data_IF_666448443714
#
_entry.id   IF_666448443714
#
_cell.length_a   1.000
_cell.length_b   1.000
_cell.length_c   1.000
_cell.angle_alpha   90.00
_cell.angle_beta   90.00
_cell.angle_gamma   90.00
#
_symmetry.space_group_name_H-M   'P 1'
#
loop_
_entity.id
_entity.type
_entity.pdbx_description
1 polymer ?
#
# COMPACT_ATOMS: atom_id res chain seq x y z
N UNK A 1 21.19 -4.33 -3.13
CA UNK A 1 20.31 -5.21 -1.82
C UNK A 1 20.43 -5.89 -1.98
N UNK A 2 21.00 -6.49 -1.08
CA UNK A 2 21.26 -8.22 -0.36
C UNK A 2 19.73 -8.70 -0.37
N UNK A 3 18.97 -8.35 0.89
CA UNK A 3 17.93 -7.96 1.29
C UNK A 3 16.56 -8.50 -0.22
N UNK A 4 16.74 -7.95 -1.28
CA UNK A 4 15.92 -8.29 -2.66
C UNK A 4 16.39 -9.83 -3.08
N UNK A 5 17.35 -10.43 -3.11
CA UNK A 5 17.87 -11.45 -3.38
C UNK A 5 17.36 -12.38 -2.54
N UNK A 6 17.66 -12.16 -1.08
CA UNK A 6 16.74 -13.34 0.37
C UNK A 6 15.24 -13.06 -0.29
N UNK A 7 14.84 -12.52 -0.07
CA UNK A 7 13.20 -12.39 -0.80
C UNK A 7 12.98 -13.23 -1.66
N UNK A 8 13.73 -13.12 -2.72
CA UNK A 8 13.19 -13.84 -3.99
C UNK A 8 13.35 -14.86 -3.95
N UNK A 9 15.23 -15.31 -3.31
CA UNK A 9 15.34 -16.87 -3.21
C UNK A 9 14.26 -17.57 -2.70
N UNK A 10 13.68 -16.97 -1.12
CA UNK A 10 12.78 -17.78 -0.32
C UNK A 10 11.36 -17.86 -0.71
N UNK A 11 10.59 -16.79 -1.55
CA UNK A 11 9.36 -16.73 -2.27
C UNK A 11 9.49 -18.18 -3.37
N UNK A 12 11.09 -18.34 -4.43
CA UNK A 12 11.24 -19.35 -5.01
C UNK A 12 11.45 -20.81 -4.83
N UNK A 13 11.93 -20.93 -3.28
CA UNK A 13 12.17 -21.67 -2.53
C UNK A 13 10.76 -22.86 -2.22
N UNK A 14 9.82 -21.63 -1.90
CA UNK A 14 8.30 -22.06 -1.45
C UNK A 14 7.54 -21.86 -2.93
N UNK A 15 7.82 -21.82 -4.22
CA UNK A 15 7.60 -21.97 -5.28
C UNK A 15 6.26 -20.89 -5.27
N UNK A 16 6.37 -19.71 -4.51
CA UNK A 16 5.08 -19.27 -4.68
C UNK A 16 5.48 -17.57 -5.65
N UNK A 17 4.14 -17.16 -6.52
CA UNK A 17 4.31 -16.33 -7.63
C UNK A 17 4.85 -15.07 -6.41
N UNK A 18 5.03 -13.61 -7.10
CA UNK A 18 4.92 -12.74 -6.22
C UNK A 18 3.47 -12.20 -5.69
N UNK A 19 2.17 -12.58 -6.27
CA UNK A 19 0.83 -12.20 -6.08
C UNK A 19 0.75 -12.99 -4.71
N UNK A 20 0.97 -14.56 -4.68
CA UNK A 20 1.00 -15.40 -3.47
C UNK A 20 1.74 -14.67 -2.07
N UNK A 21 3.06 -14.63 -2.54
CA UNK A 21 3.47 -13.51 -1.65
C UNK A 21 2.86 -12.21 -0.98
N UNK A 22 2.87 -11.58 -2.00
CA UNK A 22 1.89 -10.52 -1.69
C UNK A 22 0.71 -10.83 -0.38
N UNK A 23 -0.08 -11.87 -0.70
CA UNK A 23 -1.10 -12.34 -0.45
C UNK A 23 -1.27 -12.61 1.14
N UNK A 24 0.16 -13.81 1.26
CA UNK A 24 0.50 -14.19 2.72
C UNK A 24 1.36 -13.30 3.47
N UNK A 25 1.49 -11.60 2.86
CA UNK A 25 1.98 -10.68 3.56
C UNK A 25 1.40 -9.29 3.38
N UNK A 26 -0.24 -9.62 3.17
CA UNK A 26 -1.72 -8.60 2.80
C UNK A 26 -0.66 -7.41 2.56
N UNK A 27 0.04 -7.38 1.38
CA UNK A 27 0.63 -6.24 1.07
C UNK A 27 -0.07 -6.05 -0.89
N UNK A 28 0.44 -4.76 -1.72
CA UNK A 28 -0.01 -5.47 -2.92
C UNK A 28 1.20 -6.57 -3.74
N UNK A 29 1.06 -6.54 -4.89
CA UNK A 29 2.37 -7.31 -5.95
C UNK A 29 3.03 -6.25 -5.63
N UNK A 30 2.50 -5.22 -6.39
CA UNK A 30 3.51 -4.03 -6.25
C UNK A 30 4.84 -3.85 -5.21
N UNK A 31 4.40 -3.70 -4.23
CA UNK A 31 5.63 -3.65 -3.05
C UNK A 31 6.05 -4.82 -3.16
N UNK A 32 5.64 -6.20 -3.90
CA UNK A 32 6.72 -7.34 -3.74
C UNK A 32 7.50 -6.77 -4.64
N UNK A 33 7.59 -7.01 -5.76
CA UNK A 33 7.94 -6.21 -6.76
C UNK A 33 9.39 -5.14 -6.70
N UNK A 34 8.85 -4.43 -6.49
CA UNK A 34 10.00 -3.19 -6.01
C UNK A 34 10.81 -3.79 -4.89
N UNK A 35 10.77 -4.33 -4.03
CA UNK A 35 11.59 -5.06 -2.78
C UNK A 35 12.35 -6.06 -3.69
N UNK A 36 12.07 -6.97 -4.64
CA UNK A 36 12.81 -7.95 -5.40
C UNK A 36 13.19 -6.96 -6.62
N UNK A 37 13.25 -6.07 -7.34
CA UNK A 37 13.95 -5.15 -7.92
C UNK A 37 14.79 -4.35 -7.09
N UNK A 38 15.07 -4.36 -5.31
CA UNK A 38 16.18 -3.73 -4.75
C UNK A 38 15.32 -1.65 -4.92
N UNK A 39 14.30 -1.48 -5.33
CA UNK A 39 13.80 0.17 -5.59
C UNK A 39 13.38 0.89 -4.39
N UNK A 40 12.71 -0.10 -3.65
CA UNK A 40 12.86 0.02 -1.97
C UNK A 40 12.74 -0.93 -0.91
N UNK A 41 12.96 -0.44 -0.02
CA UNK A 41 12.86 -1.59 1.21
C UNK A 41 11.53 -1.87 1.98
N UNK A 42 11.32 -2.85 2.17
CA UNK A 42 9.77 -3.07 3.56
C UNK A 42 10.20 -2.51 4.85
N UNK A 43 8.52 -1.96 5.22
CA UNK A 43 8.82 -1.78 6.53
C UNK A 43 9.16 -2.89 7.89
N UNK A 44 9.87 -2.51 8.89
CA UNK A 44 10.03 -3.15 9.95
C UNK A 44 8.96 -4.81 10.30
N UNK A 45 7.52 -3.83 10.24
CA UNK A 45 6.46 -5.03 10.55
C UNK A 45 6.76 -6.09 9.64
N UNK A 46 7.00 -5.77 8.30
CA UNK A 46 6.76 -6.20 7.21
C UNK A 46 8.22 -7.59 7.47
N UNK A 47 9.37 -6.88 7.76
CA UNK A 47 10.40 -7.94 7.96
C UNK A 47 11.00 -9.02 8.98
N UNK A 48 9.59 -8.19 9.75
CA UNK A 48 9.06 -9.35 10.93
C UNK A 48 8.80 -10.42 10.83
N UNK A 49 7.06 -9.74 9.64
CA UNK A 49 6.49 -10.86 9.23
C UNK A 49 7.28 -11.47 8.11
N UNK A 50 8.12 -11.52 7.32
CA UNK A 50 8.64 -12.26 5.97
C UNK A 50 9.55 -13.02 6.84
N UNK A 51 10.38 -12.91 8.64
CA UNK A 51 10.91 -13.66 9.16
C UNK A 51 10.01 -14.72 9.85
N UNK A 52 8.78 -14.53 10.15
CA UNK A 52 8.26 -15.65 10.69
C UNK A 52 7.49 -16.32 9.54
N UNK A 53 7.10 -15.59 8.16
CA UNK A 53 6.60 -16.74 7.60
C UNK A 53 7.56 -17.56 6.72
N UNK A 54 8.97 -17.16 6.44
CA UNK A 54 10.25 -17.90 5.54
C UNK A 54 10.55 -18.31 6.46
N UNK A 55 10.68 -18.94 7.46
CA UNK A 55 11.14 -19.73 8.96
C UNK A 55 12.61 -19.40 9.31
N UNK A 56 13.36 -17.86 9.01
CA UNK A 56 14.42 -17.49 9.30
C UNK A 56 13.99 -16.60 10.37
N UNK A 57 15.75 -16.07 10.80
CA UNK A 57 15.79 -14.81 11.90
C UNK A 57 15.54 -13.72 10.94
N UNK A 58 15.34 -12.53 11.78
CA UNK A 58 15.52 -11.42 10.96
C UNK A 58 16.75 -10.55 11.04
N UNK A 59 18.08 -11.36 11.78
CA UNK A 59 19.01 -11.09 11.14
C UNK A 59 19.20 -11.76 10.12
N UNK A 60 19.39 -13.30 10.05
CA UNK A 60 19.66 -13.96 8.42
C UNK A 60 19.03 -13.09 7.31
N UNK A 61 17.72 -12.66 7.69
CA UNK A 61 16.86 -11.75 6.65
C UNK A 61 17.30 -10.47 5.60
N UNK A 62 17.99 -9.42 6.69
CA UNK A 62 18.84 -8.35 6.66
C UNK A 62 20.38 -8.68 6.70
N UNK A 63 21.26 -9.13 6.91
CA UNK A 63 22.37 -9.08 7.35
C UNK A 63 23.38 -9.24 6.27
N UNK A 64 23.98 -8.67 5.91
CA UNK A 64 24.90 -8.44 4.41
C UNK A 64 24.39 -7.22 4.03
N UNK A 65 23.00 -6.77 3.92
CA UNK A 65 22.21 -5.32 3.62
C UNK A 65 23.27 -3.93 4.11
N UNK A 66 24.27 -3.74 4.22
CA UNK A 66 25.01 -2.22 4.68
C UNK A 66 24.06 -1.09 4.46
N UNK A 67 23.82 -0.84 3.29
CA UNK A 67 22.56 -0.03 3.22
C UNK A 67 21.38 0.20 3.88
N UNK A 68 21.07 -1.21 4.01
CA UNK A 68 19.62 -1.22 4.83
C UNK A 68 20.04 -0.97 6.83
N UNK A 69 21.32 -1.46 6.63
CA UNK A 69 21.93 -0.99 7.74
C UNK A 69 21.65 0.62 8.21
N UNK A 70 22.46 1.00 7.43
CA UNK A 70 22.23 3.15 7.46
C UNK A 70 21.09 3.50 7.25
N UNK A 71 20.05 2.88 6.65
CA UNK A 71 18.59 3.64 6.74
C UNK A 71 17.96 3.29 8.10
N UNK A 72 18.49 2.36 8.86
CA UNK A 72 18.44 2.36 10.18
C UNK A 72 18.46 3.27 10.88
N UNK A 73 19.70 2.87 11.15
CA UNK A 73 20.62 4.09 12.22
C UNK A 73 20.19 5.82 11.65
N UNK A 74 19.99 5.60 10.90
CA UNK A 74 19.55 7.11 10.13
C UNK A 74 17.30 7.23 11.08
N UNK A 75 17.51 6.68 11.11
CA UNK A 75 15.84 6.35 11.60
C UNK A 75 14.89 6.82 10.55
N UNK A 76 15.00 6.15 9.46
CA UNK A 76 14.20 6.95 7.94
C UNK A 76 13.42 5.49 8.17
N UNK A 77 13.19 4.44 8.68
CA UNK A 77 11.99 3.46 8.31
C UNK A 77 10.96 3.04 9.62
N UNK A 78 11.30 3.89 10.21
CA UNK A 78 9.93 4.32 11.18
C UNK A 78 8.60 5.25 10.43
N UNK A 79 8.88 4.88 9.37
CA UNK A 79 7.72 5.55 8.51
C UNK A 79 6.52 4.31 8.58
N UNK A 80 5.55 4.34 9.32
CA UNK A 80 4.24 3.92 9.43
C UNK A 80 3.19 4.30 9.09
N UNK A 81 3.34 4.25 7.62
CA UNK A 81 2.49 4.79 6.81
C UNK A 81 1.31 3.70 6.27
N UNK A 82 0.14 4.05 7.18
CA UNK A 82 -1.10 3.46 7.38
C UNK A 82 -2.08 4.44 6.97
N UNK A 83 -1.77 5.36 5.85
CA UNK A 83 -2.65 6.13 5.32
C UNK A 83 -2.84 5.77 3.53
N UNK A 84 -3.74 4.59 3.21
CA UNK A 84 -4.28 4.62 2.14
C UNK A 84 -5.52 5.42 2.12
N UNK A 85 -5.53 6.42 1.68
CA UNK A 85 -6.78 7.39 1.02
C UNK A 85 -7.72 6.72 0.65
N UNK A 86 -8.50 6.70 1.49
CA UNK A 86 -10.04 5.98 1.67
C UNK A 86 -10.79 7.10 0.33
N UNK A 87 -11.78 5.62 -0.42
CA UNK A 87 -12.89 6.86 -0.99
C UNK A 87 -13.74 7.74 -0.18
N UNK A 88 -13.73 7.63 1.38
CA UNK A 88 -14.16 8.58 2.19
C UNK A 88 -13.33 10.24 1.94
N UNK A 89 -12.05 9.69 2.01
CA UNK A 89 -11.56 10.92 1.65
C UNK A 89 -11.65 11.99 1.02
N UNK A 90 -12.24 11.38 -0.36
CA UNK A 90 -12.50 12.35 -1.37
C UNK A 90 -14.07 12.69 -1.48
N UNK A 91 -14.70 11.98 -0.84
CA UNK A 91 -16.04 12.42 -0.43
C UNK A 91 -16.60 13.41 0.62
N UNK A 92 -15.68 13.43 1.62
CA UNK A 92 -15.26 14.47 2.46
C UNK A 92 -15.28 15.76 1.61
N UNK A 93 -14.38 16.05 0.76
CA UNK A 93 -14.00 17.53 0.19
C UNK A 93 -15.30 18.27 -0.73
N UNK A 94 -16.68 17.08 -1.03
CA UNK A 94 -17.10 17.56 -2.43
C UNK A 94 -18.99 17.23 -2.25
N UNK A 95 -18.83 17.08 -0.46
CA UNK A 95 -19.88 16.89 0.01
C UNK A 95 -21.02 18.45 -0.40
N UNK A 96 -20.31 19.13 -0.10
CA UNK A 96 -20.84 20.47 -0.85
C UNK A 96 -21.69 21.09 -1.75
N UNK A 97 -20.98 20.37 -3.06
CA UNK A 97 -22.20 20.48 -4.21
C UNK A 97 -23.16 19.85 -4.56
N UNK A 98 -23.23 18.65 -3.52
CA UNK A 98 -25.19 18.49 -3.55
C UNK A 98 -26.07 19.25 -3.84
N UNK A 99 -26.10 20.46 -2.63
CA UNK A 99 -26.59 21.74 -2.54
C UNK A 99 -27.13 22.53 -3.58
N UNK A 100 -25.83 22.79 -4.65
CA UNK A 100 -26.48 23.38 -5.59
C UNK A 100 -27.03 22.68 -6.69
N UNK A 101 -26.31 21.84 -7.04
CA UNK A 101 -27.15 20.69 -8.07
C UNK A 101 -28.43 20.36 -7.63
N UNK A 102 -28.76 20.17 -6.26
CA UNK A 102 -29.89 19.90 -6.23
C UNK A 102 -31.08 21.41 -6.39
N UNK A 103 -30.70 22.41 -6.13
CA UNK A 103 -31.17 23.93 -6.08
C UNK A 103 -31.28 23.97 -7.44
N UNK A 104 -30.63 23.42 -9.02
CA UNK A 104 -30.48 23.61 -9.84
C UNK A 104 -31.48 22.71 -10.94
N UNK A 105 -31.58 21.55 -10.06
CA UNK A 105 -32.50 20.88 -10.42
C UNK A 105 -34.32 20.96 -9.92
N UNK A 106 -34.47 21.61 -8.82
CA UNK A 106 -35.37 22.00 -8.27
C UNK A 106 -36.26 23.00 -9.21
N UNK A 107 -35.48 23.47 -9.47
CA UNK A 107 -35.88 24.99 -10.19
C UNK A 107 -36.48 24.63 -12.05
N UNK A 108 -35.45 24.27 -12.32
CA UNK A 108 -35.78 23.24 -13.90
C UNK A 108 -36.78 22.21 -13.97
N UNK A 109 -37.40 21.45 -12.44
CA UNK A 109 -38.42 20.53 -12.03
C UNK A 109 -39.74 21.98 -12.19
N UNK A 110 -39.59 22.32 -11.29
CA UNK A 110 -40.61 23.81 -11.02
C UNK A 110 -41.22 24.52 -12.46
N UNK A 111 -40.20 24.40 -13.30
CA UNK A 111 -40.35 25.13 -14.73
C UNK A 111 -40.83 24.17 -15.71
N UNK A 112 -40.64 22.53 -15.93
CA UNK A 112 -41.32 22.05 -16.76
C UNK A 112 -42.88 21.60 -16.43
N UNK A 113 -42.86 21.44 -14.56
CA UNK A 113 -44.43 21.08 -14.07
C UNK A 113 -45.44 22.02 -14.44
N UNK A 114 -45.42 23.38 -14.57
CA UNK A 114 -45.33 24.82 -14.65
C UNK A 114 -45.69 24.81 -16.53
N UNK A 115 -45.42 23.92 -17.14
CA UNK A 115 -45.66 23.73 -18.62
C UNK A 115 -46.56 22.86 -19.36
N UNK A 116 -47.02 21.97 -17.87
CA UNK A 116 -48.05 21.08 -18.38
C UNK A 116 -49.26 21.46 -16.96
N UNK A 117 -49.56 22.57 -16.81
CA UNK A 117 -50.76 22.89 -16.51
C UNK A 117 -51.35 24.09 -17.11
#
# INVERSE_FOLDING_TARGET
MELAKIIKKHRELNHWSQEELAEKLHVSRQSISKWESGTNYPSLDILVSMSDLFDITLDHLVKGDSEFKQQILDGKLNKHDKRGRTMGDFFAGYWWLIFPLGSFFYGIFAQIVKLFQ
#
